data_IF_073973078627
#
_entry.id   IF_073973078627
#
_cell.length_a   1.000
_cell.length_b   1.000
_cell.length_c   1.000
_cell.angle_alpha   90.00
_cell.angle_beta   90.00
_cell.angle_gamma   90.00
#
_symmetry.space_group_name_H-M   'P 1'
#
loop_
_entity.id
_entity.type
_entity.pdbx_description
1 polymer ?
#
# COMPACT_ATOMS: atom_id res chain seq x y z
N UNK A 1 14.80 0.50 -13.59
CA UNK A 1 13.23 1.32 -14.07
C UNK A 1 13.13 1.84 -12.96
N UNK A 2 12.10 3.11 -13.34
CA UNK A 2 11.45 3.56 -11.87
C UNK A 2 10.20 4.26 -11.92
N UNK A 3 9.22 3.73 -11.17
CA UNK A 3 8.12 4.29 -10.98
C UNK A 3 7.58 4.93 -9.71
N UNK A 4 7.16 6.78 -9.80
CA UNK A 4 6.90 6.85 -9.10
C UNK A 4 5.59 7.76 -8.88
N UNK A 5 5.17 8.50 -7.84
CA UNK A 5 3.84 9.61 -7.81
C UNK A 5 3.62 9.64 -6.54
N UNK A 6 1.94 9.84 -6.34
CA UNK A 6 1.64 9.90 -5.14
C UNK A 6 0.45 9.13 -5.02
N UNK A 7 -0.26 8.26 -4.13
CA UNK A 7 -1.53 8.28 -4.13
C UNK A 7 -2.49 8.85 -2.79
N UNK A 8 -3.59 9.03 -2.71
CA UNK A 8 -4.79 9.69 -1.75
C UNK A 8 -5.93 8.63 -1.54
N UNK A 9 -5.61 8.37 -0.14
CA UNK A 9 -6.46 7.70 0.44
C UNK A 9 -8.09 8.49 0.45
N UNK A 10 -8.93 7.39 -0.26
CA UNK A 10 -10.47 8.20 -0.38
C UNK A 10 -11.28 7.42 0.28
N UNK A 11 -10.80 6.39 0.96
CA UNK A 11 -11.80 5.65 1.98
C UNK A 11 -11.21 4.83 3.08
N UNK A 12 -11.40 4.80 3.79
CA UNK A 12 -10.70 3.78 4.62
C UNK A 12 -11.84 2.53 5.74
N UNK A 13 -11.74 1.86 5.50
CA UNK A 13 -12.67 0.82 6.57
C UNK A 13 -12.27 -0.10 7.55
N UNK A 14 -12.06 0.50 8.98
CA UNK A 14 -11.35 -0.84 9.33
C UNK A 14 -12.15 -1.22 10.68
N UNK A 15 -12.11 -2.79 10.74
CA UNK A 15 -12.77 -2.92 11.86
C UNK A 15 -11.74 -3.63 12.73
N UNK A 16 -12.50 -4.31 14.38
CA UNK A 16 -11.23 -4.80 15.04
C UNK A 16 -11.43 -6.20 14.87
N UNK A 17 -10.81 -6.67 14.95
CA UNK A 17 -11.02 -8.47 14.95
C UNK A 17 -10.71 -8.95 16.27
N UNK A 18 -10.13 -8.61 16.74
CA UNK A 18 -9.95 -8.89 18.32
C UNK A 18 -9.09 -7.77 18.93
N UNK A 19 -9.37 -7.58 20.63
CA UNK A 19 -9.01 -6.68 21.32
C UNK A 19 -8.30 -7.42 22.44
N UNK A 20 -6.86 -6.53 22.86
CA UNK A 20 -5.99 -7.37 24.42
C UNK A 20 -6.19 -6.54 25.45
N UNK A 21 -5.66 -6.81 26.31
CA UNK A 21 -5.66 -5.37 27.20
C UNK A 21 -4.47 -4.52 27.56
N UNK A 22 -4.61 -3.53 27.88
CA UNK A 22 -4.01 -2.38 27.77
C UNK A 22 -4.02 -1.65 26.31
N UNK A 23 -5.21 -2.06 25.24
CA UNK A 23 -5.32 -1.13 24.09
C UNK A 23 -4.37 -1.96 22.65
N UNK A 24 -3.81 -2.78 23.11
CA UNK A 24 -3.31 -3.95 22.24
C UNK A 24 -4.55 -4.50 21.14
N UNK A 25 -4.58 -4.46 19.49
CA UNK A 25 -5.55 -5.07 19.29
C UNK A 25 -4.83 -5.59 18.00
N UNK A 26 -6.01 -6.46 17.24
CA UNK A 26 -5.60 -6.80 15.81
C UNK A 26 -6.81 -6.50 15.18
N UNK A 27 -6.76 -5.77 14.17
CA UNK A 27 -7.84 -5.56 12.74
C UNK A 27 -7.62 -5.78 11.50
N UNK A 28 -8.61 -5.65 10.60
CA UNK A 28 -8.64 -5.42 9.31
C UNK A 28 -8.78 -4.09 8.71
N UNK A 29 -8.31 -4.05 7.61
CA UNK A 29 -9.01 -2.46 7.08
C UNK A 29 -8.93 -2.56 5.55
N UNK A 30 -10.57 -2.27 5.34
CA UNK A 30 -10.23 -2.12 3.54
C UNK A 30 -10.63 -0.70 2.98
N UNK A 31 -9.11 -0.18 2.67
CA UNK A 31 -8.81 1.11 2.23
C UNK A 31 -8.94 0.97 0.45
N UNK A 32 -9.30 2.03 0.39
CA UNK A 32 -9.46 2.73 -1.31
C UNK A 32 -8.22 3.99 -1.53
N UNK A 33 -7.79 4.01 -2.53
CA UNK A 33 -7.21 4.80 -2.97
C UNK A 33 -6.80 5.12 -4.58
N UNK A 34 -6.17 6.66 -4.57
CA UNK A 34 -6.64 7.50 -6.01
C UNK A 34 -4.76 7.33 -6.32
N UNK A 35 -4.41 7.29 -7.54
CA UNK A 35 -3.26 7.27 -7.83
C UNK A 35 -2.84 8.32 -8.89
N UNK A 36 -1.67 9.18 -8.73
CA UNK A 36 -0.79 9.85 -9.93
C UNK A 36 0.04 9.56 -9.67
N UNK A 37 0.86 10.58 -11.06
CA UNK A 37 1.98 9.98 -11.30
C UNK A 37 2.34 9.11 -12.48
N UNK A 38 3.30 8.48 -12.28
CA UNK A 38 3.89 6.91 -13.17
C UNK A 38 2.46 6.21 -13.27
N UNK A 39 2.06 6.11 -12.60
CA UNK A 39 0.50 5.17 -12.57
C UNK A 39 -0.55 5.98 -12.46
N UNK A 40 -1.51 6.40 -12.67
CA UNK A 40 -2.57 6.36 -12.67
C UNK A 40 -3.99 5.68 -12.80
N UNK A 41 -4.59 6.06 -11.57
CA UNK A 41 -6.03 5.18 -11.51
C UNK A 41 -6.56 4.41 -10.28
N UNK A 42 -7.11 3.67 -9.52
CA UNK A 42 -7.54 3.17 -8.48
C UNK A 42 -7.20 2.05 -7.70
N UNK A 43 -7.05 2.07 -6.59
CA UNK A 43 -6.61 0.63 -5.99
C UNK A 43 -7.64 0.17 -4.80
N UNK A 44 -7.67 -1.10 -4.46
CA UNK A 44 -8.18 -1.53 -3.44
C UNK A 44 -7.05 -2.40 -2.09
N UNK A 45 -7.09 -2.16 -1.26
CA UNK A 45 -6.26 -2.69 0.08
C UNK A 45 -6.50 -3.48 0.84
N UNK A 46 -6.09 -4.59 0.94
CA UNK A 46 -6.63 -5.25 1.93
C UNK A 46 -5.88 -5.60 3.02
N UNK A 47 -5.53 -4.60 4.09
CA UNK A 47 -4.60 -4.94 5.18
C UNK A 47 -5.35 -5.71 6.55
N UNK A 48 -4.30 -6.20 6.83
CA UNK A 48 -4.15 -6.71 8.25
C UNK A 48 -3.21 -6.10 8.82
N UNK A 49 -3.72 -5.77 10.42
CA UNK A 49 -3.15 -4.43 11.68
C UNK A 49 -2.81 -4.93 12.93
N UNK A 50 -1.57 -4.98 13.31
CA UNK A 50 -1.80 -5.41 14.74
C UNK A 50 -0.92 -4.06 15.35
N UNK A 51 -2.07 -4.01 16.25
CA UNK A 51 -1.57 -2.12 17.38
C UNK A 51 -1.01 -2.80 18.56
N UNK A 52 -0.07 -2.31 18.98
CA UNK A 52 0.52 -1.76 20.35
C UNK A 52 -0.55 -0.49 21.11
N UNK A 53 -0.12 -1.36 22.31
CA UNK A 53 -0.93 -0.32 23.70
C UNK A 53 -0.58 0.91 23.37
N UNK A 54 0.55 1.40 22.64
CA UNK A 54 1.35 2.69 22.38
C UNK A 54 0.58 3.32 21.11
N UNK A 55 -0.28 2.57 20.20
CA UNK A 55 -0.96 3.27 19.03
C UNK A 55 0.18 2.89 17.67
N UNK A 56 1.45 2.69 18.29
CA UNK A 56 2.32 2.09 16.73
C UNK A 56 1.70 0.72 16.71
N UNK A 57 1.80 0.50 15.21
CA UNK A 57 1.09 -0.66 14.61
C UNK A 57 2.30 -1.10 13.30
N UNK A 58 1.93 -2.79 13.22
CA UNK A 58 2.43 -2.97 12.01
C UNK A 58 1.66 -3.99 11.17
N UNK A 59 1.73 -3.78 9.53
CA UNK A 59 0.32 -3.97 9.23
C UNK A 59 1.31 -4.91 7.80
N UNK A 60 0.25 -5.77 7.02
CA UNK A 60 0.71 -6.40 6.01
C UNK A 60 -0.36 -6.84 5.07
N UNK A 61 -0.55 -6.93 3.50
CA UNK A 61 -1.45 -7.00 2.97
C UNK A 61 -1.72 -6.82 1.46
N UNK A 62 -2.70 -6.94 1.11
CA UNK A 62 -2.70 -7.03 -0.96
C UNK A 62 -3.06 -5.76 -1.40
N UNK A 63 -2.90 -5.04 -2.49
CA UNK A 63 -3.59 -4.15 -2.80
C UNK A 63 -3.45 -4.55 -4.39
N UNK A 64 -5.11 -4.39 -5.07
CA UNK A 64 -5.20 -4.16 -6.27
C UNK A 64 -5.33 -3.25 -7.24
N UNK A 65 -4.19 -2.44 -7.90
CA UNK A 65 -4.41 -1.44 -8.84
C UNK A 65 -5.11 -1.82 -10.00
N UNK A 66 -6.01 -0.91 -10.22
CA UNK A 66 -6.61 -0.78 -11.67
C UNK A 66 -6.39 0.33 -12.21
N UNK A 67 -5.89 0.78 -13.38
CA UNK A 67 -5.48 2.34 -14.13
C UNK A 67 -4.54 2.03 -15.40
N UNK A 68 -3.68 2.99 -14.92
CA UNK A 68 -2.91 2.93 -16.53
C UNK A 68 -1.53 3.25 -16.21
N UNK A 69 -0.35 2.97 -17.13
CA UNK A 69 1.01 3.22 -16.70
C UNK A 69 1.16 3.37 -17.88
N UNK A 70 0.98 5.21 -18.10
CA UNK A 70 1.51 6.21 -19.13
C UNK A 70 0.14 5.94 -20.10
N UNK A 71 0.23 5.50 -20.78
CA UNK A 71 -0.68 5.37 -22.17
C UNK A 71 -1.89 3.66 -22.21
N UNK A 72 -1.04 3.09 -21.80
CA UNK A 72 -1.29 1.88 -21.39
C UNK A 72 -2.22 1.23 -20.00
N UNK A 73 -3.45 0.57 -20.44
CA UNK A 73 -4.27 0.27 -19.25
C UNK A 73 -2.74 -0.84 -18.36
N UNK A 74 -3.28 -0.69 -16.89
CA UNK A 74 -2.37 -1.68 -16.34
C UNK A 74 -3.18 -2.12 -15.39
N UNK A 75 -3.14 -3.40 -14.34
CA UNK A 75 -3.97 -4.22 -13.13
C UNK A 75 -2.29 -4.52 -12.89
N UNK A 76 -1.81 -4.39 -11.63
CA UNK A 76 -1.12 -4.81 -10.68
C UNK A 76 -1.58 -5.28 -9.46
N UNK A 77 -1.21 -6.45 -8.60
CA UNK A 77 -1.58 -6.97 -7.39
C UNK A 77 0.12 -6.25 -6.53
N UNK A 78 0.14 -5.82 -5.48
CA UNK A 78 1.19 -5.91 -4.04
C UNK A 78 0.94 -6.53 -3.33
N UNK A 79 2.08 -7.01 -2.70
CA UNK A 79 2.05 -7.16 -1.46
C UNK A 79 2.69 -6.75 -0.63
N UNK A 80 2.27 -6.04 0.43
CA UNK A 80 2.33 -5.27 1.08
C UNK A 80 3.17 -5.78 3.01
N UNK A 81 4.36 -4.68 3.11
CA UNK A 81 4.48 -4.95 4.43
C UNK A 81 4.82 -3.95 5.27
N UNK A 82 4.82 -3.57 6.31
CA UNK A 82 4.50 -2.36 6.64
C UNK A 82 4.29 -1.84 8.10
N UNK A 83 4.99 -0.48 8.55
CA UNK A 83 5.01 -0.12 10.04
C UNK A 83 3.98 1.30 10.01
N UNK A 84 3.24 1.40 11.07
CA UNK A 84 2.53 2.63 11.24
C UNK A 84 2.94 3.05 12.92
N UNK A 85 4.21 4.26 12.91
CA UNK A 85 4.66 4.47 13.93
C UNK A 85 4.75 6.25 14.29
N UNK A 86 4.01 6.83 15.21
CA UNK A 86 4.11 8.18 15.53
C UNK A 86 3.60 8.88 14.62
N UNK A 87 2.45 8.25 14.13
CA UNK A 87 1.63 8.82 12.87
C UNK A 87 2.17 8.33 11.37
N UNK A 88 3.33 7.92 11.17
CA UNK A 88 3.95 7.83 9.93
C UNK A 88 3.96 5.97 9.45
N UNK A 89 2.89 6.18 8.31
CA UNK A 89 2.68 4.66 7.57
C UNK A 89 3.71 4.58 6.31
N UNK A 90 4.69 3.63 6.59
CA UNK A 90 5.91 3.15 5.77
C UNK A 90 5.79 1.81 5.42
N UNK A 91 5.85 1.19 3.66
CA UNK A 91 5.28 -0.12 3.74
C UNK A 91 6.52 -0.04 2.57
N UNK A 92 6.89 -1.42 2.38
CA UNK A 92 7.50 -2.05 1.20
C UNK A 92 6.53 -3.21 0.56
N UNK A 93 6.67 -3.10 -0.27
CA UNK A 93 5.70 -3.67 -1.55
C UNK A 93 6.44 -5.25 -2.63
N UNK A 94 5.85 -5.71 -3.15
CA UNK A 94 6.23 -6.29 -4.36
C UNK A 94 5.22 -6.67 -4.95
N UNK A 95 5.41 -6.49 -6.52
CA UNK A 95 4.55 -6.72 -7.82
C UNK A 95 4.49 -8.65 -7.57
N UNK A 96 2.92 -8.80 -7.06
CA UNK A 96 2.90 -10.25 -6.81
C UNK A 96 1.97 -10.74 -8.52
N UNK A 97 1.53 -9.95 -8.79
CA UNK A 97 1.05 -10.33 -10.28
C UNK A 97 0.74 -9.28 -10.73
N UNK A 98 0.99 -9.40 -12.40
CA UNK A 98 0.73 -8.12 -13.30
C UNK A 98 0.72 -8.76 -14.83
N UNK A 99 -0.30 -9.27 -15.11
CA UNK A 99 -0.89 -9.63 -16.16
C UNK A 99 -0.98 -8.89 -17.49
N UNK A 100 -1.04 -7.56 -17.18
CA UNK A 100 -0.78 -6.70 -18.47
C UNK A 100 0.37 -6.38 -18.48
N UNK A 101 1.58 -6.10 -17.58
CA UNK A 101 2.78 -5.52 -17.47
C UNK A 101 3.83 -6.76 -17.02
N UNK A 102 3.97 -8.11 -17.81
CA UNK A 102 5.05 -9.25 -17.00
C UNK A 102 6.21 -9.07 -16.70
N UNK A 103 6.77 -7.78 -17.40
CA UNK A 103 7.97 -7.15 -17.29
C UNK A 103 8.21 -6.66 -15.85
N UNK A 104 6.86 -6.51 -15.15
CA UNK A 104 6.92 -5.58 -14.04
C UNK A 104 7.13 -6.33 -12.23
N UNK A 105 6.88 -8.06 -13.06
CA UNK A 105 6.64 -9.41 -11.91
C UNK A 105 7.61 -9.03 -11.34
N UNK A 106 7.68 -8.87 -9.75
CA UNK A 106 8.89 -9.29 -8.60
C UNK A 106 9.18 -7.40 -8.68
N UNK A 107 9.29 -6.64 -9.19
CA UNK A 107 9.24 -5.47 -8.96
C UNK A 107 8.96 -4.69 -7.75
N UNK A 108 9.85 -4.05 -6.43
CA UNK A 108 9.77 -4.17 -5.33
C UNK A 108 9.66 -2.45 -5.16
N UNK A 109 8.99 -1.88 -4.16
CA UNK A 109 8.78 -0.67 -4.14
C UNK A 109 8.58 -0.38 -2.95
N UNK A 110 8.43 0.81 -2.40
CA UNK A 110 7.98 1.09 -0.64
C UNK A 110 6.96 2.60 -1.11
N UNK A 111 6.63 2.77 0.53
CA UNK A 111 5.64 4.44 0.43
C UNK A 111 5.86 5.13 1.62
N UNK A 112 5.85 6.19 1.33
CA UNK A 112 5.68 7.06 2.86
C UNK A 112 4.40 7.38 2.98
N UNK A 113 4.17 7.50 4.01
CA UNK A 113 2.46 8.75 4.23
C UNK A 113 3.01 10.15 4.39
N UNK A 114 2.49 11.15 4.30
CA UNK A 114 2.28 12.66 4.22
C UNK A 114 1.51 12.97 4.86
N UNK A 115 0.86 14.05 4.53
CA UNK A 115 -0.50 14.71 5.19
C UNK A 115 -1.72 14.40 4.71
N UNK A 116 -2.38 14.48 5.45
CA UNK A 116 -3.94 14.44 4.77
C UNK A 116 -4.54 13.29 3.65
N UNK A 117 -3.81 12.02 4.27
CA UNK A 117 -4.26 10.67 3.81
C UNK A 117 -3.11 10.65 2.48
N UNK A 118 -2.02 11.29 2.03
CA UNK A 118 -1.67 10.96 0.70
C UNK A 118 -0.27 10.30 1.13
N UNK A 119 0.27 9.89 0.08
CA UNK A 119 1.27 9.29 0.43
C UNK A 119 2.25 9.39 -1.12
N UNK A 120 3.59 8.63 -0.76
CA UNK A 120 4.77 8.76 -2.15
C UNK A 120 4.79 7.66 -2.04
N UNK A 121 4.96 6.92 -3.42
CA UNK A 121 5.53 5.92 -3.39
C UNK A 121 6.36 5.60 -4.27
N UNK A 122 7.28 4.81 -4.87
CA UNK A 122 8.53 4.20 -5.53
C UNK A 122 8.52 3.49 -5.93
N UNK A 123 8.39 2.95 -6.84
CA UNK A 123 8.95 0.99 -7.37
C UNK A 123 10.27 1.51 -8.32
N UNK A 124 11.71 0.24 -7.82
CA UNK A 124 12.56 0.38 -8.46
C UNK A 124 13.05 -0.77 -8.57
N UNK A 125 13.78 -1.26 -9.49
CA UNK A 125 14.00 -2.34 -9.83
C UNK A 125 15.90 -2.07 -8.81
N UNK A 126 16.24 -3.07 -7.96
CA UNK A 126 17.21 -3.27 -7.63
C UNK A 126 18.34 -3.47 -8.90
N UNK A 127 19.21 -2.57 -9.34
CA UNK A 127 20.38 -2.50 -10.41
C UNK A 127 20.88 -3.79 -10.16
N UNK A 128 21.21 -4.54 -11.39
CA UNK A 128 22.40 -5.32 -11.36
C UNK A 128 23.47 -5.12 -12.47
#
# INVERSE_FOLDING_TARGET
MQLKGTFQITDWQESVTTSFEQGAKLSKALVSQGYSGDITGSSEVHYQLSYESTGNACFNGFEFITGSLGDTPCQLTLKHDGTFEKGIAKSQFVITSSATHPELLGLSGSFISGEAGQASYLFESVGR
#
